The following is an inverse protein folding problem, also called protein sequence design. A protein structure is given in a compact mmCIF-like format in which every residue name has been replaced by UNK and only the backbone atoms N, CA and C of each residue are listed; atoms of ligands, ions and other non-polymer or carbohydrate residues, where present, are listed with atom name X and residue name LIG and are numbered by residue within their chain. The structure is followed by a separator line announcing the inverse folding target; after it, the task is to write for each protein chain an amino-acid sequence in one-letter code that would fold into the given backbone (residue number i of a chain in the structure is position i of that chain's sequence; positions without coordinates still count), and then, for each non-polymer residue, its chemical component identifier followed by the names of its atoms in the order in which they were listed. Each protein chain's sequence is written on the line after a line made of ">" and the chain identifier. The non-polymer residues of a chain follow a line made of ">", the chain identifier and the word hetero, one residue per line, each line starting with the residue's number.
data_IF_797904515730
#
_entry.id   IF_797904515730
#
_cell.length_a   1.000
_cell.length_b   1.000
_cell.length_c   1.000
_cell.angle_alpha   90.00
_cell.angle_beta   90.00
_cell.angle_gamma   90.00
#
_symmetry.space_group_name_H-M   'P 1'
#
loop_
_entity.id
_entity.type
_entity.pdbx_description
1 polymer ?
#
# COMPACT_ATOMS: atom_id res chain seq x y z
N UNK A 1 14.45 16.02 39.48
CA UNK A 1 15.09 14.85 37.93
C UNK A 1 13.48 15.06 36.95
N UNK A 2 13.38 15.72 36.52
CA UNK A 2 11.87 16.42 35.53
C UNK A 2 12.10 15.28 34.29
N UNK A 3 11.44 14.06 34.18
CA UNK A 3 12.13 13.22 33.42
C UNK A 3 11.16 13.92 32.26
N UNK A 4 12.05 14.66 31.24
CA UNK A 4 10.86 15.01 30.19
C UNK A 4 10.08 14.16 29.08
N UNK A 5 9.34 13.95 29.24
CA UNK A 5 8.69 12.75 28.37
C UNK A 5 8.58 13.20 26.92
N UNK A 6 9.53 12.66 26.42
CA UNK A 6 9.41 13.41 24.91
C UNK A 6 7.71 12.71 24.13
N UNK A 7 7.12 13.49 24.70
CA UNK A 7 6.40 13.51 23.38
C UNK A 7 6.16 13.80 22.33
N UNK A 8 7.05 13.25 21.63
CA UNK A 8 6.72 13.99 19.89
C UNK A 8 5.54 14.82 19.62
N UNK A 9 5.37 16.10 19.19
CA UNK A 9 4.05 16.65 18.60
C UNK A 9 3.04 15.69 18.12
N UNK A 10 2.01 15.86 18.30
CA UNK A 10 0.94 14.68 17.47
C UNK A 10 1.22 14.74 15.58
N UNK A 11 1.75 15.70 15.28
CA UNK A 11 2.51 16.16 13.90
C UNK A 11 3.85 15.04 13.71
N UNK A 12 4.33 15.19 14.43
CA UNK A 12 5.73 14.69 14.45
C UNK A 12 5.30 12.99 14.48
N UNK A 13 4.86 12.18 15.85
CA UNK A 13 4.36 10.87 15.41
C UNK A 13 3.70 10.37 14.36
N UNK A 14 2.60 11.44 13.80
CA UNK A 14 1.64 10.90 12.58
C UNK A 14 2.72 10.69 11.57
N UNK A 15 3.34 11.89 11.44
CA UNK A 15 4.35 11.47 10.08
C UNK A 15 5.49 10.61 10.18
N UNK A 16 5.90 9.75 11.46
CA UNK A 16 6.66 9.07 11.68
C UNK A 16 6.24 7.67 11.27
N UNK A 17 4.65 7.60 11.88
CA UNK A 17 3.92 6.59 11.28
C UNK A 17 3.91 6.25 9.39
N UNK A 18 3.53 7.51 9.13
CA UNK A 18 3.32 7.60 7.78
C UNK A 18 4.63 7.18 6.72
N UNK A 19 5.58 7.54 7.25
CA UNK A 19 6.91 7.09 6.18
C UNK A 19 7.05 5.63 7.44
N UNK A 20 7.27 5.17 8.34
CA UNK A 20 7.13 4.03 8.56
C UNK A 20 6.32 2.48 7.97
N UNK A 21 4.76 2.87 7.75
CA UNK A 21 3.73 2.13 6.94
C UNK A 21 4.70 2.45 5.51
N UNK A 22 4.79 3.42 4.92
CA UNK A 22 5.26 3.49 3.58
C UNK A 22 6.78 2.67 3.45
N UNK A 23 7.71 2.81 3.92
CA UNK A 23 8.67 1.88 4.23
C UNK A 23 8.33 0.12 4.22
N UNK A 24 7.85 0.12 5.00
CA UNK A 24 7.06 -1.57 5.31
C UNK A 24 6.52 -1.91 4.10
N UNK A 25 5.63 -1.19 3.77
CA UNK A 25 4.31 -1.75 2.15
C UNK A 25 5.74 -1.90 1.02
N UNK A 26 6.32 -0.27 0.63
CA UNK A 26 7.10 -0.37 -0.92
C UNK A 26 7.98 -2.04 -0.38
N UNK A 27 9.19 -1.93 0.68
CA UNK A 27 9.76 -2.88 0.99
C UNK A 27 9.03 -4.45 0.76
N UNK A 28 8.15 -4.48 1.11
CA UNK A 28 7.79 -5.65 1.22
C UNK A 28 6.94 -6.11 -0.81
N UNK A 29 6.12 -4.96 -1.13
CA UNK A 29 6.18 -5.06 -2.28
C UNK A 29 7.43 -5.19 -3.43
N UNK A 30 8.16 -4.86 -3.47
CA UNK A 30 9.43 -4.98 -4.36
C UNK A 30 9.61 -6.13 -4.13
N UNK A 31 9.64 -6.58 -2.60
CA UNK A 31 11.01 -7.68 -2.94
C UNK A 31 10.06 -9.16 -3.06
N UNK A 32 8.65 -9.09 -2.51
CA UNK A 32 8.08 -10.20 -2.28
C UNK A 32 6.56 -10.18 -2.94
N UNK A 33 6.42 -8.85 -3.42
CA UNK A 33 5.09 -9.18 -4.05
C UNK A 33 4.11 -8.91 -3.19
N UNK A 34 4.12 -8.97 -1.76
CA UNK A 34 3.49 -9.19 -1.18
C UNK A 34 3.27 -8.97 0.94
N UNK A 35 2.37 -8.23 1.15
CA UNK A 35 2.91 -8.27 3.09
C UNK A 35 2.83 -9.60 3.82
N UNK A 36 3.24 -9.97 4.93
CA UNK A 36 3.00 -11.14 5.60
C UNK A 36 1.38 -11.32 5.55
N UNK A 37 0.57 -10.42 5.74
CA UNK A 37 -0.90 -11.27 5.82
C UNK A 37 -1.37 -11.19 4.94
N UNK A 38 -0.71 -10.66 3.03
CA UNK A 38 -0.65 -11.11 1.92
C UNK A 38 -0.82 -12.45 1.34
N UNK A 39 0.89 -12.89 2.40
CA UNK A 39 1.31 -14.22 2.12
C UNK A 39 0.23 -14.84 2.78
N UNK A 40 -0.14 -15.01 4.12
CA UNK A 40 -0.97 -15.81 4.49
C UNK A 40 -2.09 -16.23 3.78
N UNK A 41 -2.95 -15.50 2.90
CA UNK A 41 -4.05 -15.49 2.19
C UNK A 41 -3.86 -15.89 0.81
N UNK A 42 -2.60 -16.21 0.66
CA UNK A 42 -1.98 -16.55 -1.20
C UNK A 42 -2.21 -15.96 -2.01
N UNK A 43 -2.00 -14.38 -1.67
CA UNK A 43 -2.06 -13.55 -2.77
C UNK A 43 -0.77 -12.79 -3.02
N UNK A 44 -0.42 -11.99 -4.35
CA UNK A 44 0.82 -11.49 -4.69
C UNK A 44 0.13 -10.27 -5.50
N UNK A 45 0.75 -9.41 -5.18
CA UNK A 45 1.01 -8.12 -6.01
C UNK A 45 1.90 -8.16 -7.32
N UNK A 46 1.62 -8.35 -8.22
CA UNK A 46 2.53 -8.07 -9.50
C UNK A 46 2.20 -7.19 -10.63
N UNK A 47 2.96 -6.48 -11.25
CA UNK A 47 2.66 -5.62 -12.75
C UNK A 47 2.03 -6.37 -13.74
N UNK A 48 0.66 -5.47 -14.24
CA UNK A 48 -0.19 -5.99 -15.02
C UNK A 48 0.79 -6.92 -16.05
N UNK A 49 2.05 -6.60 -16.62
CA UNK A 49 2.54 -7.46 -17.48
C UNK A 49 3.44 -8.65 -16.90
N UNK A 50 2.86 -8.98 -15.40
CA UNK A 50 3.41 -10.34 -14.65
C UNK A 50 4.56 -10.23 -14.32
N UNK A 51 5.47 -9.14 -14.31
CA UNK A 51 6.73 -8.74 -13.79
C UNK A 51 6.69 -7.93 -12.44
N UNK A 52 8.25 -8.77 -11.53
CA UNK A 52 8.10 -8.01 -9.94
C UNK A 52 7.45 -6.54 -9.73
N UNK A 53 7.18 -6.06 -8.81
CA UNK A 53 6.39 -5.02 -8.43
C UNK A 53 8.30 -3.70 -8.46
N UNK A 54 8.13 -2.64 -9.57
CA UNK A 54 8.66 -1.83 -9.54
C UNK A 54 8.51 -0.55 -7.87
N UNK A 55 9.63 -0.12 -8.07
CA UNK A 55 9.71 0.90 -6.75
C UNK A 55 8.74 2.26 -6.90
N UNK A 56 8.78 2.74 -8.25
CA UNK A 56 7.83 3.69 -9.55
C UNK A 56 6.49 3.34 -8.40
N UNK A 57 5.88 2.25 -9.50
CA UNK A 57 4.36 1.24 -9.16
C UNK A 57 4.26 1.13 -7.63
N UNK A 58 5.52 0.73 -6.83
CA UNK A 58 4.96 0.66 -5.68
C UNK A 58 4.53 1.98 -4.91
N UNK A 59 5.40 2.96 -4.96
CA UNK A 59 5.00 4.83 -4.48
C UNK A 59 3.64 4.81 -4.90
N UNK A 60 3.64 4.87 -5.99
CA UNK A 60 2.00 5.30 -7.04
C UNK A 60 0.80 4.61 -6.48
N UNK A 61 1.39 3.37 -5.38
CA UNK A 61 0.39 2.32 -5.39
C UNK A 61 -0.11 2.83 -3.83
N UNK A 62 0.68 3.22 -3.29
CA UNK A 62 1.14 4.02 -1.58
C UNK A 62 0.49 5.26 -1.62
N UNK A 63 0.64 6.45 -2.93
CA UNK A 63 -0.29 7.28 -2.85
C UNK A 63 -1.68 7.03 -2.96
N UNK A 64 -1.89 6.13 -4.24
CA UNK A 64 -3.38 5.67 -4.67
C UNK A 64 -3.98 5.67 -3.36
N UNK A 65 -3.69 5.07 -2.09
CA UNK A 65 -4.55 4.52 -1.00
C UNK A 65 -4.73 5.85 -0.23
N UNK A 66 -3.43 6.74 -0.35
CA UNK A 66 -4.17 8.08 0.54
C UNK A 66 -4.79 8.98 -0.67
N UNK A 67 -4.85 8.57 -1.93
CA UNK A 67 -6.36 9.25 -2.60
C UNK A 67 -7.43 8.50 -2.87
N UNK A 68 -7.58 7.23 -2.12
CA UNK A 68 -8.59 6.75 -1.72
C UNK A 68 -9.20 6.82 -0.76
N UNK A 69 -8.42 6.86 0.56
CA UNK A 69 -8.85 7.43 1.64
C UNK A 69 -9.68 8.97 1.69
N UNK A 70 -8.94 10.00 0.88
CA UNK A 70 -9.67 11.33 0.62
C UNK A 70 -10.54 11.53 0.29
N UNK A 71 -10.84 10.39 -1.04
CA UNK A 71 -12.26 10.16 -1.51
C UNK A 71 -13.23 9.38 -0.82
N UNK A 72 -13.19 9.13 0.07
CA UNK A 72 -14.24 8.92 1.25
C UNK A 72 -14.57 7.29 1.01
N UNK A 73 -12.98 6.74 0.77
CA UNK A 73 -13.16 5.08 0.40
C UNK A 73 -13.81 4.46 -1.12
N UNK A 74 -14.08 5.61 -1.39
CA UNK A 74 -14.68 5.45 -3.36
C UNK A 74 -13.54 4.14 -4.24
N UNK A 75 -12.11 4.61 -3.73
CA UNK A 75 -10.71 4.37 -4.71
C UNK A 75 -11.03 2.70 -4.36
N UNK A 76 -11.14 2.12 -2.79
CA UNK A 76 -11.93 1.01 -2.59
C UNK A 76 -12.40 0.12 -3.51
N UNK A 77 -13.85 1.06 -2.98
CA UNK A 77 -15.18 0.36 -4.02
C UNK A 77 -15.17 -0.46 -5.26
N UNK A 78 -14.23 0.79 -6.18
CA UNK A 78 -13.83 0.81 -6.99
C UNK A 78 -13.49 -1.40 -7.89
N UNK A 79 -13.16 -1.82 -6.50
CA UNK A 79 -12.90 -3.14 -6.79
C UNK A 79 -13.79 -4.12 -6.70
N UNK A 80 -15.11 -3.84 -6.08
CA UNK A 80 -16.20 -4.36 -6.20
C UNK A 80 -16.91 -4.14 -8.05
N UNK A 81 -16.59 -3.34 -8.45
CA UNK A 81 -17.33 -3.26 -9.68
C UNK A 81 -16.32 -3.25 -10.79
N UNK A 82 -15.04 -3.10 -10.86
CA UNK A 82 -14.36 -3.99 -11.62
C UNK A 82 -14.04 -5.10 -11.96
N UNK A 83 -13.89 -5.45 -13.33
CA UNK A 83 -13.97 -6.81 -13.80
C UNK A 83 -12.52 -7.57 -13.81
N UNK A 84 -11.63 -6.54 -13.32
CA UNK A 84 -10.21 -7.34 -13.06
C UNK A 84 -10.23 -7.03 -11.74
N UNK A 85 -10.88 -6.60 -11.12
CA UNK A 85 -10.95 -6.47 -9.43
C UNK A 85 -9.91 -5.72 -9.17
N UNK A 86 -9.52 -4.56 -9.53
CA UNK A 86 -8.67 -3.82 -9.20
C UNK A 86 -9.46 -2.43 -8.44
N UNK A 87 -8.37 -1.66 -7.82
CA UNK A 87 -8.58 -0.31 -7.08
C UNK A 87 -8.35 0.55 -8.03
N UNK A 88 -8.90 1.91 -7.20
CA UNK A 88 -7.99 3.14 -8.08
C UNK A 88 -6.33 3.21 -7.80
N UNK A 89 -5.80 2.83 -6.83
CA UNK A 89 -4.54 2.72 -6.42
C UNK A 89 -3.75 1.67 -7.11
N UNK A 90 -4.76 0.34 -7.83
CA UNK A 90 -3.97 -0.82 -8.33
C UNK A 90 -3.94 -0.62 -9.66
N UNK A 91 -5.09 0.74 -10.40
CA UNK A 91 -4.89 0.97 -11.77
C UNK A 91 -3.87 2.22 -12.31
N UNK A 92 -3.39 3.01 -11.14
CA UNK A 92 -2.95 4.52 -10.98
C UNK A 92 -1.08 3.62 -11.19
N UNK A 93 -1.14 2.43 -10.31
CA UNK A 93 0.22 2.18 -9.99
C UNK A 93 0.47 0.75 -11.39
N UNK A 94 -0.49 0.06 -12.21
CA UNK A 94 0.00 -0.60 -13.05
C UNK A 94 0.03 -2.01 -12.53
N UNK A 95 -0.72 -2.13 -11.21
CA UNK A 95 -0.38 -3.39 -10.40
C UNK A 95 -1.86 -4.32 -10.47
N UNK A 96 -1.63 -5.84 -10.29
CA UNK A 96 -2.42 -6.35 -10.04
C UNK A 96 -2.60 -7.55 -9.05
N UNK A 97 -3.56 -7.75 -8.53
CA UNK A 97 -3.16 -8.69 -7.32
C UNK A 97 -3.29 -9.98 -7.87
N UNK A 98 -2.80 -11.33 -7.51
CA UNK A 98 -3.00 -12.68 -8.50
C UNK A 98 -3.21 -13.36 -6.92
N UNK A 99 -3.66 -14.46 -7.07
CA UNK A 99 -4.13 -16.15 -6.26
C UNK A 99 -2.93 -16.56 -6.78
N UNK A 100 -1.76 -17.03 -5.37
CA UNK A 100 -0.97 -17.78 -5.81
C UNK A 100 -1.12 -18.90 -5.11
N UNK A 101 -2.52 -19.30 -4.93
CA UNK A 101 -3.34 -20.75 -4.49
C UNK A 101 -3.65 -21.13 -5.81
#
# INVERSE_FOLDING_TARGET
>A
IVINMGVASPFSALFLEIVIGAIYHIAFWIGQGATPGKMAMGIKVVMANGEPVEFGSAMLRYFGYWLSWLILGIGYLMIAFSAEKRGLHDNIAGTVVISTR
#
